data_IF_579205290029
#
_entry.id   IF_579205290029
#
_cell.length_a   1.000
_cell.length_b   1.000
_cell.length_c   1.000
_cell.angle_alpha   90.00
_cell.angle_beta   90.00
_cell.angle_gamma   90.00
#
_symmetry.space_group_name_H-M   'P 1'
#
loop_
_entity.id
_entity.type
_entity.pdbx_description
1 polymer ?
#
# COMPACT_ATOMS: atom_id res chain seq x y z
N UNK A 1 25.05 1.56 5.91
CA UNK A 1 23.87 0.74 6.07
C UNK A 1 23.58 0.68 4.48
N UNK A 2 22.64 -0.28 4.57
CA UNK A 2 21.39 -0.86 3.71
C UNK A 2 20.82 0.74 2.88
N UNK A 3 20.70 0.88 1.96
CA UNK A 3 19.71 1.80 1.41
C UNK A 3 17.61 1.61 1.26
N UNK A 4 17.16 2.00 1.81
CA UNK A 4 15.79 2.06 1.72
C UNK A 4 14.92 1.52 0.66
N UNK A 5 13.97 0.59 0.78
CA UNK A 5 13.21 0.63 -0.68
C UNK A 5 12.73 1.83 -0.85
N UNK A 6 12.41 1.90 -1.96
CA UNK A 6 11.62 3.27 -2.95
C UNK A 6 10.24 2.64 -2.77
N UNK A 7 9.17 3.50 -2.24
CA UNK A 7 7.79 3.01 -2.29
C UNK A 7 7.14 4.10 -3.15
N UNK A 8 6.35 3.63 -3.91
CA UNK A 8 5.18 4.70 -4.37
C UNK A 8 4.12 4.65 -3.49
N UNK A 9 3.59 5.70 -3.20
CA UNK A 9 2.15 6.14 -2.30
C UNK A 9 0.95 6.65 -3.46
N UNK A 10 0.02 5.54 -3.09
CA UNK A 10 -1.43 6.27 -4.14
C UNK A 10 -0.57 5.34 -5.57
N UNK A 11 0.15 4.59 -5.56
CA UNK A 11 1.19 4.58 -6.96
C UNK A 11 2.39 5.73 -7.09
N UNK A 12 2.09 6.85 -7.32
CA UNK A 12 2.78 8.33 -7.34
C UNK A 12 2.30 9.31 -7.32
N UNK A 13 1.33 10.02 -5.80
CA UNK A 13 0.14 10.52 -6.18
C UNK A 13 1.17 11.95 -6.24
N UNK A 14 2.19 12.30 -6.08
CA UNK A 14 2.74 13.44 -6.28
C UNK A 14 3.45 14.01 -7.50
N UNK A 15 3.21 12.50 -8.94
CA UNK A 15 3.75 12.83 -9.97
C UNK A 15 3.04 12.88 -11.27
N UNK A 16 1.52 12.13 -10.54
CA UNK A 16 0.15 11.81 -11.28
C UNK A 16 -0.84 11.40 -10.75
N UNK A 17 -2.10 11.72 -10.90
CA UNK A 17 -2.94 11.41 -10.95
C UNK A 17 -2.83 9.91 -9.38
N UNK A 18 -3.76 10.07 -8.12
CA UNK A 18 -3.26 9.08 -7.07
C UNK A 18 -4.29 7.80 -7.73
N UNK A 19 -3.46 6.32 -7.69
CA UNK A 19 -4.33 5.14 -7.80
C UNK A 19 -4.97 5.26 -9.48
N UNK A 20 -3.60 5.80 -10.12
CA UNK A 20 -4.35 5.68 -11.50
C UNK A 20 -3.36 4.74 -12.29
N UNK A 21 -3.13 4.38 -13.74
CA UNK A 21 -2.47 3.40 -14.56
C UNK A 21 -1.12 4.52 -15.13
N UNK A 22 -1.51 5.89 -14.73
CA UNK A 22 -0.52 6.92 -15.00
C UNK A 22 0.51 6.90 -13.73
N UNK A 23 -0.01 6.93 -12.62
CA UNK A 23 0.63 6.58 -11.56
C UNK A 23 1.45 5.29 -11.46
N UNK A 24 0.95 4.30 -12.07
CA UNK A 24 1.77 3.19 -12.57
C UNK A 24 2.76 3.40 -13.18
N UNK A 25 2.80 3.71 -14.10
CA UNK A 25 3.87 3.86 -15.38
C UNK A 25 4.80 5.21 -14.59
N UNK A 26 4.87 5.74 -13.58
CA UNK A 26 5.63 6.79 -13.07
C UNK A 26 6.26 6.13 -12.05
N UNK A 27 5.72 5.38 -11.37
CA UNK A 27 6.44 4.57 -10.45
C UNK A 27 7.22 3.80 -11.21
N UNK A 28 6.92 2.88 -12.37
CA UNK A 28 8.27 1.92 -13.35
C UNK A 28 9.27 2.96 -13.47
N UNK A 29 8.84 4.04 -14.15
CA UNK A 29 9.95 5.55 -14.76
C UNK A 29 10.71 5.55 -13.62
N UNK A 30 10.20 5.80 -12.22
CA UNK A 30 11.15 6.74 -10.81
C UNK A 30 11.90 5.12 -10.87
N UNK A 31 12.32 4.01 -11.20
CA UNK A 31 12.92 2.77 -10.97
C UNK A 31 12.50 2.19 -9.37
N UNK A 32 11.39 2.40 -8.81
CA UNK A 32 11.03 2.33 -7.57
C UNK A 32 10.80 1.08 -7.24
N UNK A 33 10.95 0.34 -6.23
CA UNK A 33 11.23 -0.73 -5.72
C UNK A 33 9.76 -1.77 -5.33
N UNK A 34 8.68 -0.75 -5.00
CA UNK A 34 8.04 -1.04 -4.80
C UNK A 34 6.50 0.46 -5.53
N UNK A 35 5.31 -0.11 -5.31
CA UNK A 35 4.76 0.51 -5.09
C UNK A 35 3.19 0.03 -4.35
N UNK A 36 2.45 1.04 -3.32
CA UNK A 36 1.74 0.90 -2.42
C UNK A 36 0.52 1.46 -3.43
N UNK A 37 -0.80 0.60 -3.12
CA UNK A 37 -2.26 1.22 -4.01
C UNK A 37 -3.21 0.69 -3.06
N UNK A 38 -4.12 2.00 -3.04
CA UNK A 38 -5.22 1.56 -2.29
C UNK A 38 -6.80 1.15 -3.05
N UNK A 39 -6.90 -0.10 -1.97
CA UNK A 39 -8.30 -1.34 -3.07
C UNK A 39 -9.20 -1.10 -2.22
N UNK A 40 -10.56 -0.82 -3.13
CA UNK A 40 -11.82 -1.20 -2.84
C UNK A 40 -12.52 -2.26 -3.55
N UNK A 41 -13.57 -2.88 -3.19
CA UNK A 41 -14.97 -3.46 -4.36
C UNK A 41 -15.57 -2.31 -5.00
N UNK A 42 -15.81 -2.44 -5.82
CA UNK A 42 -17.20 -2.04 -6.98
C UNK A 42 -18.19 -2.97 -6.57
N UNK A 43 -19.46 -2.19 -6.76
CA UNK A 43 -20.53 -3.18 -6.42
C UNK A 43 -21.09 -4.27 -6.65
N UNK A 44 -20.35 -4.81 -7.91
CA UNK A 44 -20.32 -5.95 -8.36
C UNK A 44 -19.24 -7.07 -8.00
N UNK A 45 -18.31 -6.44 -7.14
CA UNK A 45 -17.24 -7.04 -6.23
C UNK A 45 -16.28 -7.11 -7.22
N UNK A 46 -15.90 -6.57 -7.85
CA UNK A 46 -14.32 -6.36 -8.34
C UNK A 46 -13.58 -5.28 -7.90
N UNK A 47 -12.06 -6.01 -7.41
CA UNK A 47 -11.19 -4.93 -7.21
C UNK A 47 -10.62 -3.91 -7.48
N UNK A 48 -11.17 -2.64 -7.46
CA UNK A 48 -10.81 -1.18 -8.12
C UNK A 48 -9.96 -0.39 -7.19
N UNK A 49 -8.91 0.68 -7.72
CA UNK A 49 -8.47 1.41 -6.63
C UNK A 49 -8.61 2.70 -6.50
N UNK A 50 -8.85 3.31 -5.16
CA UNK A 50 -9.73 4.18 -4.85
C UNK A 50 -9.41 4.17 -3.26
N UNK A 51 -8.72 5.56 -2.71
CA UNK A 51 -8.55 6.11 -1.55
C UNK A 51 -9.79 5.87 -0.31
N UNK A 52 -10.77 6.59 -1.12
CA UNK A 52 -11.54 7.19 -0.54
C UNK A 52 -12.66 6.37 -0.34
N UNK A 53 -13.75 6.29 0.56
CA UNK A 53 -14.87 5.44 0.51
C UNK A 53 -15.71 6.34 -0.66
N UNK A 54 -15.36 7.03 -0.91
CA UNK A 54 -16.59 8.10 -1.82
C UNK A 54 -15.35 8.64 -3.27
N UNK A 55 -16.32 8.80 -3.82
CA UNK A 55 -15.73 9.25 -5.13
C UNK A 55 -15.35 10.61 -5.68
N UNK A 56 -16.20 11.19 -5.02
CA UNK A 56 -16.20 12.96 -5.38
C UNK A 56 -14.93 13.68 -5.51
N UNK A 57 -13.65 13.29 -4.15
CA UNK A 57 -12.68 14.29 -4.57
C UNK A 57 -11.84 14.01 -5.34
N UNK A 58 -11.31 12.82 -6.09
CA UNK A 58 -10.76 12.57 -7.02
C UNK A 58 -11.24 11.90 -8.49
N UNK A 59 -12.24 12.01 -8.60
CA UNK A 59 -13.00 11.75 -10.07
C UNK A 59 -14.60 12.39 -10.01
N UNK A 60 -14.85 12.57 -11.31
CA UNK A 60 -16.02 13.18 -12.12
C UNK A 60 -17.02 13.08 -11.62
N UNK A 61 -17.49 11.85 -10.81
CA UNK A 61 -18.51 11.43 -10.05
C UNK A 61 -18.77 11.47 -8.30
N UNK A 62 -19.91 10.95 -7.97
CA UNK A 62 -19.85 11.47 -6.23
C UNK A 62 -20.68 9.97 -5.72
N UNK A 63 -20.81 10.37 -4.53
CA UNK A 63 -21.29 9.13 -3.67
C UNK A 63 -20.22 7.73 -3.25
N UNK A 64 -20.67 6.77 -2.40
CA UNK A 64 -19.98 5.80 -2.04
C UNK A 64 -19.15 4.65 -3.59
N UNK A 65 -17.85 4.36 -3.46
CA UNK A 65 -17.53 3.57 -4.24
C UNK A 65 -18.35 2.32 -4.48
N UNK A 66 -18.66 1.60 -3.27
CA UNK A 66 -19.11 0.36 -3.72
C UNK A 66 -20.58 0.35 -3.99
N UNK A 67 -21.50 1.39 -4.03
CA UNK A 67 -22.60 1.57 -5.35
C UNK A 67 -22.68 1.86 -6.58
N UNK A 68 -20.63 1.54 -7.62
CA UNK A 68 -20.95 1.94 -8.82
C UNK A 68 -20.44 0.23 -9.06
N UNK A 69 -20.70 -0.14 -10.44
CA UNK A 69 -20.33 -0.89 -11.01
C UNK A 69 -18.96 -0.75 -11.31
N UNK A 70 -17.84 -1.80 -12.18
CA UNK A 70 -17.01 -1.68 -12.02
C UNK A 70 -16.76 -0.57 -13.70
N UNK A 71 -17.46 -1.40 -14.49
CA UNK A 71 -18.04 -0.23 -15.56
C UNK A 71 -18.37 1.03 -15.59
N UNK A 72 -18.89 1.35 -14.60
CA UNK A 72 -19.09 2.87 -13.90
C UNK A 72 -17.59 3.82 -13.47
N UNK A 73 -17.34 2.78 -13.30
CA UNK A 73 -15.91 3.18 -12.37
C UNK A 73 -15.17 3.72 -13.75
N UNK A 74 -14.67 2.41 -14.34
CA UNK A 74 -13.59 2.66 -15.35
C UNK A 74 -14.61 3.82 -16.43
N UNK A 75 -15.85 4.11 -16.30
CA UNK A 75 -16.18 5.27 -16.97
C UNK A 75 -15.62 6.55 -16.56
N UNK A 76 -15.74 6.74 -15.21
CA UNK A 76 -15.27 7.87 -15.16
C UNK A 76 -13.66 8.56 -15.28
N UNK A 77 -13.86 9.90 -15.23
CA UNK A 77 -12.83 10.70 -15.08
C UNK A 77 -11.60 10.43 -13.74
N UNK A 78 -10.59 10.20 -12.96
CA UNK A 78 -9.80 9.53 -12.20
C UNK A 78 -8.56 10.93 -11.92
N UNK A 79 -8.44 11.77 -13.09
CA UNK A 79 -7.86 12.94 -13.14
C UNK A 79 -6.78 12.58 -14.42
N UNK A 80 -6.91 13.80 -15.40
CA UNK A 80 -5.98 13.80 -16.26
C UNK A 80 -6.67 13.26 -17.54
N UNK A 81 -8.03 12.61 -17.50
CA UNK A 81 -8.57 11.54 -18.30
C UNK A 81 -8.14 10.18 -17.96
N UNK A 82 -7.52 10.17 -17.34
CA UNK A 82 -7.24 8.52 -16.66
C UNK A 82 -8.72 7.95 -15.96
N UNK A 83 -8.65 6.72 -16.52
CA UNK A 83 -10.44 5.77 -15.72
C UNK A 83 -9.70 5.75 -14.06
N UNK A 84 -10.66 4.86 -13.28
CA UNK A 84 -10.36 4.38 -12.24
C UNK A 84 -10.37 3.10 -12.30
N UNK A 85 -8.98 2.59 -12.22
CA UNK A 85 -8.38 0.87 -12.83
C UNK A 85 -8.79 -0.21 -11.73
N UNK A 86 -8.58 -1.16 -12.16
CA UNK A 86 -8.76 -2.13 -11.55
C UNK A 86 -7.67 -2.84 -11.17
N UNK A 87 -7.48 -3.79 -10.51
CA UNK A 87 -6.43 -4.30 -9.63
C UNK A 87 -5.65 -5.25 -11.04
N UNK A 88 -6.64 -5.98 -11.47
CA UNK A 88 -6.66 -6.43 -12.62
C UNK A 88 -5.29 -5.68 -14.04
N UNK A 89 -5.86 -4.70 -13.69
CA UNK A 89 -5.12 -3.70 -14.25
C UNK A 89 -3.71 -3.53 -14.64
N UNK A 90 -3.38 -3.33 -13.12
CA UNK A 90 -2.77 -2.84 -12.58
C UNK A 90 -1.14 -3.72 -12.40
N UNK A 91 -1.93 -5.03 -12.42
CA UNK A 91 -1.01 -6.35 -11.91
C UNK A 91 -0.78 -6.45 -13.54
N UNK A 92 -1.52 -6.42 -14.59
CA UNK A 92 -1.45 -6.32 -15.64
C UNK A 92 -0.06 -5.60 -16.64
N UNK A 93 -0.43 -4.48 -15.90
CA UNK A 93 0.53 -3.46 -16.53
C UNK A 93 1.94 -3.47 -15.45
N UNK A 94 2.16 -3.58 -14.58
CA UNK A 94 3.21 -4.10 -13.66
C UNK A 94 4.10 -5.33 -13.58
N UNK A 95 3.90 -6.63 -14.18
CA UNK A 95 3.61 -7.98 -14.39
C UNK A 95 5.46 -8.21 -14.01
N UNK A 96 5.08 -7.85 -12.95
CA UNK A 96 6.09 -8.44 -11.93
C UNK A 96 7.61 -7.34 -11.71
N UNK A 97 7.47 -6.43 -12.61
CA UNK A 97 8.43 -5.55 -12.77
C UNK A 97 8.98 -4.75 -11.26
N UNK A 98 8.02 -4.77 -10.49
CA UNK A 98 8.22 -3.76 -9.03
C UNK A 98 6.72 -4.79 -8.16
N UNK A 99 6.82 -4.72 -6.42
CA UNK A 99 5.99 -5.28 -5.59
C UNK A 99 4.93 -4.30 -5.36
N UNK A 100 3.64 -4.69 -5.62
CA UNK A 100 2.46 -3.70 -5.82
C UNK A 100 1.56 -4.38 -3.94
N UNK A 101 1.98 -3.12 -3.63
CA UNK A 101 1.93 -3.73 -1.94
C UNK A 101 -0.07 -2.99 -2.06
N UNK A 102 -1.22 -3.75 -1.79
CA UNK A 102 -2.75 -3.82 -1.90
C UNK A 102 -2.67 -3.04 -0.43
N UNK A 103 -3.22 -1.69 -0.47
CA UNK A 103 -4.09 -1.43 0.70
C UNK A 103 -5.42 -1.97 0.83
N UNK A 104 -5.59 -2.66 1.85
CA UNK A 104 -7.29 -3.09 1.78
C UNK A 104 -8.22 -2.28 2.58
N UNK A 105 -8.89 -1.29 2.00
CA UNK A 105 -9.80 -0.76 3.10
C UNK A 105 -10.84 -0.98 3.22
N UNK A 106 -10.87 -1.15 5.07
CA UNK A 106 -11.87 -1.43 5.97
C UNK A 106 -12.83 -0.99 6.08
N UNK A 107 -13.85 -1.72 6.12
CA UNK A 107 -15.21 -0.84 6.45
C UNK A 107 -15.53 -1.25 7.73
N UNK A 108 -15.90 0.02 8.61
CA UNK A 108 -16.11 -0.56 9.89
C UNK A 108 -17.42 -0.75 10.52
N UNK A 109 -17.12 -1.56 11.08
CA UNK A 109 -18.31 -2.72 10.93
C UNK A 109 -19.26 -3.76 10.13
N UNK A 110 -18.19 -3.50 9.31
CA UNK A 110 -18.85 -4.54 8.10
C UNK A 110 -17.51 -5.69 7.61
N UNK A 111 -17.18 -6.89 8.83
CA UNK A 111 -16.43 -7.67 8.63
C UNK A 111 -16.50 -8.74 7.46
N UNK A 112 -18.01 -8.91 7.20
CA UNK A 112 -17.93 -10.00 5.92
C UNK A 112 -17.85 -8.89 4.55
N UNK A 113 -17.90 -7.58 4.48
CA UNK A 113 -17.57 -6.81 3.39
C UNK A 113 -15.94 -7.25 3.17
N UNK A 114 -15.29 -6.85 4.68
CA UNK A 114 -13.86 -6.86 4.88
C UNK A 114 -13.12 -8.17 4.29
N UNK A 115 -14.06 -9.10 4.38
CA UNK A 115 -13.40 -10.81 4.50
C UNK A 115 -13.60 -10.73 2.29
N UNK A 116 -14.99 -10.29 1.67
CA UNK A 116 -14.83 -9.91 0.56
C UNK A 116 -13.48 -9.42 -0.27
N UNK A 117 -12.99 -8.26 -0.04
CA UNK A 117 -12.57 -7.69 -0.35
C UNK A 117 -10.95 -8.12 -0.17
N UNK A 118 -10.67 -9.32 0.89
CA UNK A 118 -9.47 -9.81 0.73
C UNK A 118 -9.20 -10.87 -0.27
N UNK A 119 -10.89 -11.79 -0.24
CA UNK A 119 -10.56 -13.19 -1.03
C UNK A 119 -10.91 -12.70 -2.75
N UNK A 120 -11.24 -11.20 -2.84
CA UNK A 120 -11.01 -10.94 -4.56
C UNK A 120 -9.93 -10.48 -4.89
N UNK A 121 -9.34 -9.76 -4.17
CA UNK A 121 -7.54 -9.28 -4.10
C UNK A 121 -6.77 -10.46 -3.76
N UNK A 122 -6.83 -11.45 -3.18
CA UNK A 122 -6.24 -12.70 -3.43
C UNK A 122 -6.35 -13.32 -5.03
N UNK A 123 -7.60 -13.61 -5.02
CA UNK A 123 -8.18 -14.03 -6.20
C UNK A 123 -7.39 -13.61 -7.83
N UNK A 124 -7.51 -12.51 -7.71
CA UNK A 124 -6.57 -11.16 -8.45
C UNK A 124 -5.19 -11.88 -8.94
N UNK A 125 -4.48 -11.45 -7.28
CA UNK A 125 -2.70 -11.94 -7.07
C UNK A 125 -2.82 -13.77 -7.89
N UNK A 126 -3.90 -14.42 -7.07
CA UNK A 126 -4.14 -15.71 -7.62
C UNK A 126 -3.92 -16.08 -8.82
N UNK A 127 -5.13 -15.25 -10.68
CA UNK A 127 -5.04 -15.72 -11.33
C UNK A 127 -3.69 -14.86 -12.23
N UNK A 128 -3.04 -14.05 -12.01
CA UNK A 128 -1.94 -13.32 -12.40
C UNK A 128 -0.40 -14.24 -12.21
N UNK A 129 -0.79 -15.20 -11.14
CA UNK A 129 1.04 -15.62 -10.44
C UNK A 129 1.48 -14.88 -9.83
N UNK A 130 0.88 -13.47 -9.10
CA UNK A 130 1.42 -12.36 -8.69
C UNK A 130 1.95 -12.51 -7.04
N UNK A 131 1.62 -13.89 -6.62
CA UNK A 131 1.83 -14.29 -5.32
C UNK A 131 3.40 -13.69 -4.92
N UNK A 132 4.70 -13.76 -5.50
CA UNK A 132 5.71 -13.43 -5.49
C UNK A 132 6.34 -12.19 -5.03
N UNK A 133 5.42 -11.01 -5.87
CA UNK A 133 5.47 -9.97 -5.84
C UNK A 133 4.58 -8.58 -5.76
N UNK A 134 3.68 -9.22 -4.80
CA UNK A 134 2.21 -9.12 -4.06
C UNK A 134 2.46 -8.87 -2.74
N UNK A 135 1.94 -8.01 -2.21
CA UNK A 135 1.60 -7.82 -0.43
C UNK A 135 0.26 -7.05 -0.43
N UNK A 136 -0.29 -7.70 0.74
CA UNK A 136 -1.34 -7.01 1.57
C UNK A 136 -0.81 -6.32 2.35
N UNK A 137 -1.62 -4.96 3.00
CA UNK A 137 -1.18 -4.10 3.22
C UNK A 137 -3.03 -3.51 4.23
N UNK A 138 -2.75 -2.94 5.36
CA UNK A 138 -3.97 -3.00 6.15
C UNK A 138 -3.83 -2.09 7.28
N UNK A 139 -5.07 -1.39 7.70
CA UNK A 139 -4.87 -1.05 9.17
C UNK A 139 -6.02 -1.79 9.92
N UNK A 140 -6.38 -3.00 9.32
CA UNK A 140 -7.24 -3.66 9.87
C UNK A 140 -6.20 -5.36 10.27
N UNK A 141 -6.28 -5.36 11.40
CA UNK A 141 -5.23 -6.78 11.51
C UNK A 141 -5.81 -8.15 11.52
N UNK A 142 -7.19 -7.43 11.12
CA UNK A 142 -7.87 -9.08 10.95
C UNK A 142 -8.10 -9.75 9.41
N UNK A 143 -8.00 -8.06 8.41
CA UNK A 143 -7.69 -8.84 7.32
C UNK A 143 -6.43 -9.02 6.70
N UNK A 144 -5.52 -8.43 7.49
CA UNK A 144 -3.97 -9.52 7.21
C UNK A 144 -4.21 -10.65 8.13
N UNK A 145 -4.54 -11.08 8.91
CA UNK A 145 -4.87 -12.49 9.43
C UNK A 145 -5.09 -13.25 8.38
N UNK A 146 -6.28 -12.82 7.91
CA UNK A 146 -6.97 -14.18 6.24
C UNK A 146 -6.12 -13.88 5.89
N UNK A 147 -5.93 -12.72 5.10
CA UNK A 147 -4.77 -12.93 4.10
C UNK A 147 -3.94 -13.98 3.75
N UNK A 148 -3.26 -14.34 4.98
CA UNK A 148 -2.10 -14.74 5.65
C UNK A 148 -2.56 -16.18 5.48
N UNK A 149 -3.50 -16.40 6.00
CA UNK A 149 -4.66 -17.97 6.36
C UNK A 149 -4.66 -18.11 5.22
N UNK A 150 -5.31 -17.71 3.97
CA UNK A 150 -5.91 -17.99 2.76
C UNK A 150 -4.71 -18.53 1.79
N UNK A 151 -3.58 -17.36 1.83
CA UNK A 151 -2.24 -17.44 0.95
C UNK A 151 -1.03 -16.89 1.69
N UNK A 152 -0.55 -17.90 2.25
CA UNK A 152 0.73 -17.92 3.42
C UNK A 152 2.09 -17.44 2.24
N UNK A 153 2.16 -17.48 1.03
CA UNK A 153 2.55 -16.92 -0.19
C UNK A 153 2.65 -15.32 0.29
N UNK A 154 1.68 -14.81 0.13
CA UNK A 154 1.63 -13.65 -0.33
C UNK A 154 1.85 -13.00 1.20
N UNK A 155 2.83 -11.30 1.05
CA UNK A 155 3.40 -11.12 2.07
C UNK A 155 2.39 -10.15 2.72
N UNK A 156 2.44 -10.02 3.93
CA UNK A 156 1.14 -8.74 4.81
C UNK A 156 1.72 -7.81 5.93
N UNK A 157 1.03 -6.72 5.80
CA UNK A 157 1.65 -5.83 7.08
C UNK A 157 0.17 -5.37 7.34
N UNK A 158 1.24 -4.89 8.71
CA UNK A 158 -0.17 -4.16 9.55
C UNK A 158 0.55 -2.47 9.27
N UNK A 159 -0.54 -1.47 9.09
CA UNK A 159 -0.39 -0.34 8.95
C UNK A 159 -1.20 0.61 10.48
N UNK A 160 0.13 1.61 10.80
CA UNK A 160 -0.51 2.23 12.27
C UNK A 160 -0.09 3.77 11.83
N UNK A 161 -1.30 4.28 12.20
CA UNK A 161 -0.93 5.96 12.47
C UNK A 161 0.38 5.71 14.16
N UNK A 162 0.33 6.86 14.60
CA UNK A 162 1.13 7.28 15.55
C UNK A 162 1.62 6.05 16.64
N UNK A 163 2.28 5.81 16.70
CA UNK A 163 2.40 4.76 18.21
C UNK A 163 3.88 5.04 18.73
N UNK A 164 3.67 5.10 20.21
CA UNK A 164 4.88 4.84 20.77
C UNK A 164 4.41 4.15 22.03
N UNK A 165 6.01 4.07 23.05
CA UNK A 165 6.17 3.14 24.22
C UNK A 165 5.75 1.67 24.19
N UNK A 166 4.61 1.64 24.98
CA UNK A 166 3.93 0.11 24.61
C UNK A 166 3.52 -0.19 23.58
N UNK A 167 3.17 0.90 22.93
CA UNK A 167 2.06 0.25 21.79
C UNK A 167 2.74 0.06 20.62
N UNK A 168 3.99 0.18 20.60
CA UNK A 168 5.51 -0.49 19.86
C UNK A 168 5.31 -1.82 20.09
N UNK A 169 4.94 -2.45 21.14
CA UNK A 169 4.98 -3.46 21.54
C UNK A 169 3.98 -4.68 21.16
N UNK A 170 3.03 -4.03 21.32
CA UNK A 170 1.36 -4.40 21.16
C UNK A 170 1.12 -4.04 19.55
N UNK A 171 1.98 -3.18 18.82
CA UNK A 171 1.95 -3.59 17.28
C UNK A 171 2.40 -4.63 16.74
N UNK A 172 3.62 -4.55 17.35
CA UNK A 172 4.75 -6.08 16.97
C UNK A 172 4.05 -7.32 17.68
N UNK A 173 3.33 -7.19 18.36
CA UNK A 173 2.84 -8.57 18.89
C UNK A 173 1.35 -9.21 17.80
N UNK A 174 0.87 -8.00 17.79
CA UNK A 174 -0.15 -8.27 16.87
C UNK A 174 -0.38 -9.03 15.53
N UNK A 175 0.98 -8.39 14.72
CA UNK A 175 1.65 -8.47 13.71
C UNK A 175 2.04 -10.21 13.62
N UNK A 176 3.08 -10.49 14.47
CA UNK A 176 3.51 -12.01 14.61
C UNK A 176 2.92 -12.82 15.15
N UNK A 177 1.36 -12.42 15.66
CA UNK A 177 0.37 -13.44 16.18
C UNK A 177 -0.35 -13.73 14.63
N UNK A 178 -0.53 -12.76 13.80
CA UNK A 178 -1.10 -13.04 12.65
C UNK A 178 -0.04 -13.97 11.22
N UNK A 179 1.42 -14.15 11.70
CA UNK A 179 2.16 -14.31 10.56
C UNK A 179 2.43 -13.36 9.93
N UNK A 180 2.26 -12.00 9.89
CA UNK A 180 2.55 -10.91 9.08
C UNK A 180 4.11 -10.90 9.47
N UNK A 181 4.50 -10.48 8.05
CA UNK A 181 6.30 -9.80 7.82
C UNK A 181 6.64 -8.46 8.25
N UNK A 182 5.82 -7.22 8.00
CA UNK A 182 6.03 -6.08 8.19
C UNK A 182 5.30 -4.96 9.08
N UNK A 183 5.44 -3.91 9.58
CA UNK A 183 4.86 -2.91 9.80
C UNK A 183 4.83 -1.87 8.89
N UNK A 184 4.14 -0.82 8.38
CA UNK A 184 4.01 0.00 8.04
C UNK A 184 3.23 1.56 8.96
N UNK A 185 4.48 2.48 9.46
CA UNK A 185 4.16 3.38 10.66
C UNK A 185 4.51 4.79 9.86
N UNK A 186 3.65 5.60 10.65
CA UNK A 186 3.30 7.29 9.93
C UNK A 186 4.80 7.29 10.69
N UNK A 187 5.54 8.25 9.66
CA UNK A 187 7.01 8.69 9.86
C UNK A 187 7.75 9.61 10.76
N UNK A 188 6.59 10.99 11.78
CA UNK A 188 6.89 11.21 12.35
C UNK A 188 6.88 10.30 13.76
N UNK A 189 6.56 9.20 13.83
CA UNK A 189 6.90 8.20 15.26
C UNK A 189 8.13 7.61 15.42
N UNK A 190 8.69 7.18 13.86
CA UNK A 190 9.61 6.57 13.66
C UNK A 190 10.88 7.51 14.27
N UNK A 191 11.90 6.40 15.42
CA UNK A 191 12.88 6.48 15.74
C UNK A 191 13.75 4.97 15.70
N UNK A 192 15.46 5.41 15.91
CA UNK A 192 16.17 4.30 15.93
C UNK A 192 15.77 3.15 16.85
N UNK A 193 15.03 3.70 18.35
CA UNK A 193 14.96 2.76 18.93
C UNK A 193 13.09 1.90 19.06
N UNK A 194 12.78 2.45 18.30
CA UNK A 194 11.51 1.90 17.29
C UNK A 194 11.77 0.58 16.19
N UNK A 195 13.50 1.05 15.47
CA UNK A 195 13.55 0.24 14.26
C UNK A 195 14.48 -0.42 14.70
N UNK A 196 15.08 -0.57 15.93
CA UNK A 196 15.88 -1.58 16.50
C UNK A 196 15.48 -2.29 17.07
N UNK A 197 13.96 -2.21 18.31
CA UNK A 197 13.12 -3.34 18.84
C UNK A 197 12.10 -3.60 17.72
N UNK A 198 11.76 -3.37 16.57
CA UNK A 198 11.18 -4.53 15.32
C UNK A 198 12.16 -4.88 14.78
N UNK A 199 13.43 -4.95 14.29
CA UNK A 199 14.29 -5.91 14.01
C UNK A 199 14.97 -6.97 14.77
N UNK A 200 14.99 -6.49 15.89
CA UNK A 200 15.11 -7.55 16.69
C UNK A 200 14.26 -8.79 16.95
N UNK A 201 13.18 -8.66 16.40
CA UNK A 201 11.56 -9.64 15.98
C UNK A 201 12.05 -9.94 14.84
N UNK A 202 12.99 -9.48 14.09
CA UNK A 202 12.77 -9.99 12.38
C UNK A 202 12.15 -9.25 11.97
N UNK A 203 10.92 -7.72 12.32
CA UNK A 203 9.76 -7.52 11.76
C UNK A 203 10.39 -5.73 10.74
N UNK A 204 10.21 -6.30 9.64
CA UNK A 204 10.73 -5.19 8.88
C UNK A 204 9.33 -4.05 9.19
N UNK A 205 10.13 -2.72 8.69
CA UNK A 205 9.85 -1.59 9.22
C UNK A 205 9.91 -0.59 7.63
N UNK A 206 8.55 -0.42 7.33
CA UNK A 206 8.08 0.57 6.17
C UNK A 206 7.34 1.84 7.22
N UNK A 207 7.81 2.99 5.91
CA UNK A 207 7.04 4.36 6.75
C UNK A 207 6.45 5.04 5.88
N UNK A 208 5.40 6.24 6.00
CA UNK A 208 4.73 6.67 4.80
C UNK A 208 4.31 8.12 5.81
N UNK A 209 3.86 8.89 5.20
CA UNK A 209 4.21 9.57 3.96
C UNK A 209 5.36 10.48 4.01
N UNK A 210 6.78 10.78 4.24
CA UNK A 210 7.46 12.02 3.67
C UNK A 210 7.72 12.28 2.45
N UNK A 211 7.89 13.40 2.08
CA UNK A 211 8.27 13.98 0.90
C UNK A 211 9.22 14.57 0.79
N UNK A 212 9.91 14.68 1.89
CA UNK A 212 11.35 16.03 1.71
C UNK A 212 12.75 15.07 1.62
N UNK A 213 13.87 15.94 1.56
CA UNK A 213 15.43 15.01 2.03
C UNK A 213 15.53 15.20 3.37
N UNK A 214 14.89 16.24 4.00
CA UNK A 214 15.35 16.26 5.66
C UNK A 214 14.15 15.31 6.15
N UNK A 215 13.55 14.75 5.73
CA UNK A 215 12.88 13.53 6.43
C UNK A 215 13.65 12.31 5.80
N UNK A 216 13.73 11.98 4.55
CA UNK A 216 14.58 11.20 4.16
C UNK A 216 15.33 10.35 4.70
N UNK A 217 16.62 12.02 5.26
CA UNK A 217 17.95 11.75 6.27
C UNK A 217 17.71 11.12 7.25
N UNK A 218 16.58 12.06 8.27
CA UNK A 218 15.98 10.95 9.43
C UNK A 218 15.88 9.66 8.92
N UNK A 219 15.39 9.28 8.29
CA UNK A 219 14.21 8.26 8.63
C UNK A 219 15.11 6.99 7.92
N UNK A 220 16.11 7.29 6.99
CA UNK A 220 17.70 6.58 6.90
C UNK A 220 18.54 6.01 7.64
N UNK A 221 18.73 7.60 8.40
CA UNK A 221 19.01 7.45 9.72
C UNK A 221 18.77 6.57 10.70
N UNK A 222 17.89 6.84 11.33
CA UNK A 222 17.13 5.60 12.11
C UNK A 222 17.39 4.17 11.15
N UNK A 223 17.26 3.77 10.57
CA UNK A 223 17.47 2.52 9.59
C UNK A 223 15.88 1.53 9.32
N UNK A 224 15.03 2.24 9.19
CA UNK A 224 13.93 2.12 8.49
C UNK A 224 14.64 1.34 7.02
N UNK A 225 13.62 0.30 6.45
CA UNK A 225 13.63 -0.74 5.46
C UNK A 225 13.15 -0.08 3.81
N UNK A 226 12.22 0.51 4.06
CA UNK A 226 11.13 1.33 3.10
C UNK A 226 10.85 2.81 3.39
N UNK A 227 10.58 3.45 2.46
CA UNK A 227 10.02 4.83 2.25
C UNK A 227 8.74 4.89 1.76
N UNK A 228 7.49 4.79 1.88
CA UNK A 228 6.22 4.91 1.19
C UNK A 228 5.85 6.86 0.85
N UNK A 229 6.63 7.15 -0.60
CA UNK A 229 6.18 8.79 -0.65
C UNK A 229 5.31 8.95 -1.61
N UNK A 230 5.01 10.30 -1.65
CA UNK A 230 4.19 10.76 -3.19
C UNK A 230 5.26 11.04 -4.36
N UNK A 231 6.01 10.78 -4.28
CA UNK A 231 7.70 11.20 -5.11
C UNK A 231 8.88 10.51 -5.35
N UNK A 232 8.36 9.21 -5.99
CA UNK A 232 9.21 8.32 -5.90
C UNK A 232 10.55 8.80 -6.73
N UNK A 233 10.27 9.20 -7.94
CA UNK A 233 11.25 10.25 -8.46
C UNK A 233 12.21 10.83 -7.94
N UNK A 234 11.89 11.96 -7.30
CA UNK A 234 12.72 12.62 -6.02
C UNK A 234 13.27 11.50 -5.29
N UNK A 235 13.14 10.68 -4.61
CA UNK A 235 13.57 9.54 -3.25
C UNK A 235 14.50 8.89 -4.29
N UNK A 236 14.29 8.29 -5.37
CA UNK A 236 15.05 7.88 -6.12
C UNK A 236 16.29 8.46 -6.64
N UNK A 237 16.63 9.54 -7.20
CA UNK A 237 17.34 10.64 -7.15
C UNK A 237 17.98 10.84 -6.24
N UNK A 238 17.55 10.95 -4.49
CA UNK A 238 18.20 11.31 -3.93
C UNK A 238 18.89 10.16 -3.56
N UNK A 239 18.32 9.05 -3.38
CA UNK A 239 19.14 7.77 -3.16
C UNK A 239 20.47 7.56 -3.80
N UNK A 240 20.58 7.67 -5.20
CA UNK A 240 21.46 7.90 -6.11
C UNK A 240 22.34 8.69 -6.21
N UNK A 241 22.36 9.87 -5.21
CA UNK A 241 23.76 10.56 -4.89
C UNK A 241 24.44 10.41 -3.04
N UNK A 242 23.73 9.80 -2.49
CA UNK A 242 24.59 9.02 -1.03
C UNK A 242 25.73 7.87 -1.44
#
# INVERSE_FOLDING_TARGET
MAQPLVIGHACAAGEAPANTLAGVRACLDAGADAMEIDVQLSSDGIPVLMHDETLDRTTNLSGPVRSRSCAELQAADAGDGEPVPTLADVLALVDGRLTVMCELKATPGEADFDQRLVDAVLADIERRDARTWSAIHSFNPDMVARARATQPRVSATIISGPVQGDEVDRLLGALLKRNGQAVSIEYPCIDRALVVKAKRRQVTVWTWTPDSEEEWARLIEAGVDGIITNVPHKLSAYLARR
#
